data_IF_164356206602
#
_entry.id   IF_164356206602
#
_cell.length_a   1.000
_cell.length_b   1.000
_cell.length_c   1.000
_cell.angle_alpha   90.00
_cell.angle_beta   90.00
_cell.angle_gamma   90.00
#
_symmetry.space_group_name_H-M   'P 1'
#
loop_
_entity.id
_entity.type
_entity.pdbx_description
1 polymer ?
#
# COMPACT_ATOMS: atom_id res chain seq x y z
N UNK A 1 -20.75 1.88 10.81
CA UNK A 1 -19.66 0.83 10.62
C UNK A 1 -19.48 0.22 12.09
N UNK A 2 -19.34 -0.68 12.36
CA UNK A 2 -18.73 -1.49 13.78
C UNK A 2 -17.74 -1.00 14.28
N UNK A 3 -16.48 -0.39 13.59
CA UNK A 3 -15.63 -0.15 13.92
C UNK A 3 -15.51 1.20 13.50
N UNK A 4 -16.21 2.21 12.82
CA UNK A 4 -15.98 3.42 12.37
C UNK A 4 -14.48 3.43 11.86
N UNK A 5 -13.61 4.42 10.97
CA UNK A 5 -12.58 4.18 9.89
C UNK A 5 -11.62 3.64 10.97
N UNK A 6 -10.90 2.87 10.15
CA UNK A 6 -9.87 1.88 10.24
C UNK A 6 -8.06 2.16 9.96
N UNK A 7 -7.82 1.75 11.22
CA UNK A 7 -6.10 2.10 10.20
C UNK A 7 -6.00 0.75 9.16
N UNK A 8 -5.09 1.08 8.27
CA UNK A 8 -4.53 0.43 7.25
C UNK A 8 -2.90 -0.27 6.79
N UNK A 9 -2.84 -1.22 6.87
CA UNK A 9 -1.31 -2.23 6.72
C UNK A 9 -1.80 -2.72 5.60
N UNK A 10 -1.14 -1.45 4.33
CA UNK A 10 -1.47 -2.32 2.76
C UNK A 10 0.49 -2.89 1.85
N UNK A 11 0.20 -4.12 2.03
CA UNK A 11 1.49 -5.01 1.42
C UNK A 11 1.75 -5.21 -0.17
N UNK A 12 1.92 -4.19 -0.98
CA UNK A 12 1.77 -4.02 -2.11
C UNK A 12 2.72 -3.64 -2.88
N UNK A 13 2.87 -3.65 -4.59
CA UNK A 13 3.67 -2.75 -5.38
C UNK A 13 3.24 -1.73 -6.02
N UNK A 14 1.33 -1.36 -5.59
CA UNK A 14 1.07 -0.58 -5.98
C UNK A 14 0.32 0.43 -4.99
N UNK A 15 -0.24 1.31 -5.35
CA UNK A 15 -0.47 2.29 -4.42
C UNK A 15 -1.85 2.16 -3.98
N UNK A 16 -3.03 1.64 -5.51
CA UNK A 16 -4.28 2.04 -5.46
C UNK A 16 -4.78 2.37 -5.45
N UNK A 17 -4.86 3.91 -5.19
CA UNK A 17 -5.63 5.18 -5.04
C UNK A 17 -5.62 5.94 -6.04
N UNK A 18 -5.59 5.60 -7.65
CA UNK A 18 -5.87 5.61 -8.37
C UNK A 18 -6.95 6.73 -8.41
N UNK A 19 -7.63 7.47 -9.33
CA UNK A 19 -9.31 8.19 -9.26
C UNK A 19 -10.02 7.19 -10.31
N UNK A 20 -9.56 6.58 -11.33
CA UNK A 20 -10.29 5.57 -12.22
C UNK A 20 -9.01 5.25 -12.73
N UNK A 21 -9.35 3.97 -13.97
CA UNK A 21 -8.71 3.12 -14.68
C UNK A 21 -9.84 2.96 -15.99
N UNK A 22 -9.54 2.98 -17.32
CA UNK A 22 -9.99 2.86 -18.45
C UNK A 22 -11.88 3.36 -18.53
N UNK A 23 -11.34 5.01 -17.78
CA UNK A 23 -12.75 5.81 -17.91
C UNK A 23 -13.75 5.27 -16.50
N UNK A 24 -13.43 4.11 -15.86
CA UNK A 24 -13.91 3.86 -14.70
C UNK A 24 -13.67 3.98 -13.35
N UNK A 25 -14.42 4.22 -12.59
CA UNK A 25 -14.12 4.49 -10.91
C UNK A 25 -14.22 3.08 -9.89
N UNK A 26 -14.51 1.89 -10.49
CA UNK A 26 -14.36 0.93 -9.89
C UNK A 26 -13.67 0.01 -10.92
N UNK A 27 -12.28 -0.34 -10.19
CA UNK A 27 -11.09 -0.61 -10.45
C UNK A 27 -10.08 -1.50 -9.47
N UNK A 28 -9.23 -2.36 -9.90
CA UNK A 28 -8.32 -2.81 -8.88
C UNK A 28 -7.41 -1.90 -8.41
N UNK A 29 -6.68 -1.17 -8.83
CA UNK A 29 -5.80 0.47 -8.73
C UNK A 29 -6.67 1.57 -8.10
N UNK A 30 -8.04 1.00 -7.68
CA UNK A 30 -9.01 2.20 -6.90
C UNK A 30 -9.45 2.21 -5.67
N UNK A 31 -9.23 1.11 -5.72
CA UNK A 31 -10.19 0.74 -3.88
C UNK A 31 -9.98 1.45 -2.54
N UNK A 32 -8.65 1.95 -2.55
CA UNK A 32 -8.31 2.97 -1.06
C UNK A 32 -8.27 4.35 -1.53
N UNK A 33 -8.13 4.82 -3.07
CA UNK A 33 -9.48 6.20 -3.10
C UNK A 33 -10.82 6.43 -2.28
N UNK A 34 -11.39 4.74 -2.83
CA UNK A 34 -12.80 4.82 -2.66
C UNK A 34 -13.30 4.87 -1.42
N UNK A 35 -11.86 4.40 -0.42
CA UNK A 35 -12.30 3.88 0.76
C UNK A 35 -11.88 5.46 1.88
N UNK A 36 -10.77 6.26 1.07
CA UNK A 36 -10.64 7.48 1.64
C UNK A 36 -11.97 8.56 1.25
N UNK A 37 -12.66 9.02 0.03
CA UNK A 37 -13.60 9.38 0.05
C UNK A 37 -14.98 9.32 0.38
N UNK A 38 -15.11 7.72 0.93
CA UNK A 38 -16.28 7.20 1.55
C UNK A 38 -15.93 7.01 3.11
N UNK A 39 -14.46 7.72 3.81
CA UNK A 39 -14.42 8.17 5.26
C UNK A 39 -14.35 6.70 5.78
N UNK A 40 -13.89 5.76 5.14
CA UNK A 40 -13.72 4.24 5.61
C UNK A 40 -12.08 4.29 6.21
N UNK A 41 -10.92 5.27 5.96
CA UNK A 41 -10.15 5.15 6.75
C UNK A 41 -9.78 6.15 7.19
N UNK A 42 -9.16 6.02 8.75
CA UNK A 42 -8.08 7.19 9.53
C UNK A 42 -6.69 7.13 8.96
N UNK A 43 -6.97 8.08 8.05
CA UNK A 43 -5.69 8.32 6.82
C UNK A 43 -4.69 8.72 7.54
N UNK A 44 -4.32 8.95 9.02
CA UNK A 44 -2.86 9.16 9.31
C UNK A 44 -2.09 7.18 9.89
N UNK A 45 -3.85 6.84 10.29
CA UNK A 45 -2.52 5.41 10.56
C UNK A 45 -3.02 4.50 9.61
N UNK A 46 -2.48 5.12 7.67
CA UNK A 46 -2.07 4.34 6.78
C UNK A 46 -0.81 3.92 6.84
N UNK A 47 -0.42 2.71 6.07
CA UNK A 47 0.97 2.62 5.44
C UNK A 47 1.07 1.52 4.43
N UNK A 48 1.88 1.91 3.14
CA UNK A 48 2.06 1.20 1.97
C UNK A 48 3.15 0.70 1.90
N UNK A 49 3.49 -0.28 1.93
CA UNK A 49 4.69 -0.84 1.91
C UNK A 49 5.11 -1.73 0.55
N UNK A 50 6.06 -1.60 0.15
CA UNK A 50 6.51 -2.29 -1.40
C UNK A 50 6.46 -1.72 -2.55
N UNK A 51 5.99 0.02 -2.42
CA UNK A 51 5.84 0.22 -3.55
C UNK A 51 6.47 0.32 -4.35
N UNK A 52 7.03 0.45 -6.10
CA UNK A 52 7.56 0.10 -7.30
C UNK A 52 6.95 0.69 -7.87
N UNK A 53 8.14 1.00 -9.14
CA UNK A 53 7.54 0.17 -10.88
C UNK A 53 7.41 1.46 -11.38
N UNK A 54 7.34 1.64 -12.85
CA UNK A 54 7.27 3.11 -13.15
C UNK A 54 5.98 3.93 -13.71
N UNK A 55 5.96 4.98 -13.45
CA UNK A 55 4.39 5.11 -13.53
C UNK A 55 4.55 6.86 -14.35
N UNK A 56 3.30 6.62 -14.62
CA UNK A 56 2.67 7.40 -15.51
C UNK A 56 2.40 9.43 -15.33
N UNK A 57 2.45 9.38 -14.10
CA UNK A 57 2.65 10.53 -13.70
C UNK A 57 4.23 11.01 -12.84
N UNK A 58 4.56 11.79 -12.69
CA UNK A 58 6.32 12.67 -12.21
C UNK A 58 6.17 12.15 -10.86
N UNK A 59 4.76 12.16 -9.93
CA UNK A 59 4.68 11.40 -8.42
C UNK A 59 3.84 10.72 -8.65
N UNK A 60 3.82 9.50 -8.30
CA UNK A 60 2.64 8.19 -8.53
C UNK A 60 2.31 8.14 -7.28
N UNK A 61 2.84 8.71 -6.36
CA UNK A 61 2.17 8.57 -4.46
C UNK A 61 2.15 9.91 -4.04
N UNK A 62 1.96 10.97 -5.02
CA UNK A 62 1.35 11.90 -4.29
C UNK A 62 0.32 12.44 -3.51
N UNK A 63 -1.09 11.71 -4.54
CA UNK A 63 -2.09 11.45 -3.28
C UNK A 63 -2.20 10.81 -2.43
N UNK A 64 -1.54 10.19 -2.28
CA UNK A 64 -1.23 8.87 -1.10
C UNK A 64 -0.53 9.67 0.45
N UNK A 65 0.65 10.49 -0.20
CA UNK A 65 1.30 11.50 1.05
C UNK A 65 0.26 13.14 1.17
N UNK A 66 -0.77 13.25 0.51
CA UNK A 66 -1.32 14.39 0.39
C UNK A 66 -2.71 13.52 1.54
N UNK A 67 -3.26 12.63 1.51
CA UNK A 67 -4.02 12.37 2.71
C UNK A 67 -3.38 11.72 3.78
N UNK A 68 -1.99 12.00 3.65
CA UNK A 68 -1.07 11.61 5.16
C UNK A 68 -1.18 9.76 5.47
N UNK A 69 -1.26 9.07 4.38
CA UNK A 69 -0.49 8.12 4.65
C UNK A 69 0.90 7.74 4.18
N UNK A 70 1.54 6.96 4.90
CA UNK A 70 2.76 6.90 4.96
C UNK A 70 3.52 5.87 3.82
N UNK A 71 3.46 6.30 2.71
CA UNK A 71 4.64 5.86 1.43
C UNK A 71 6.02 4.81 1.78
N UNK A 72 6.30 3.87 2.09
CA UNK A 72 7.71 2.72 2.12
C UNK A 72 7.67 2.54 0.86
N UNK A 73 8.40 2.62 -0.34
CA UNK A 73 9.08 2.00 -1.24
C UNK A 73 9.59 1.06 -0.98
N UNK A 74 9.93 0.26 -2.44
CA UNK A 74 10.76 -0.64 -2.49
C UNK A 74 12.10 -0.84 -1.72
N UNK A 75 12.83 0.48 -2.32
CA UNK A 75 14.11 0.90 -2.56
C UNK A 75 14.33 1.13 -0.77
N UNK A 76 13.99 1.62 0.20
CA UNK A 76 13.70 1.55 1.18
C UNK A 76 13.66 0.25 2.18
N UNK A 77 13.37 -0.54 1.37
CA UNK A 77 13.48 -2.07 2.06
C UNK A 77 14.42 -2.89 1.47
N UNK A 78 15.53 -2.93 0.62
CA UNK A 78 16.21 -3.64 0.04
C UNK A 78 17.58 -3.76 1.11
N UNK A 79 17.94 -4.65 1.37
CA UNK A 79 19.18 -5.41 1.92
C UNK A 79 19.23 -4.84 3.22
N UNK A 80 18.15 -5.35 4.05
CA UNK A 80 18.16 -5.09 5.42
C UNK A 80 16.55 -5.56 6.08
N UNK A 81 16.64 -6.22 7.31
CA UNK A 81 15.12 -6.23 8.48
C UNK A 81 14.62 -5.50 8.40
N UNK A 82 13.55 -5.58 8.23
CA UNK A 82 12.35 -4.92 8.00
C UNK A 82 11.42 -4.65 9.65
N UNK A 83 12.53 -5.48 10.38
CA UNK A 83 12.00 -6.03 12.18
C UNK A 83 12.01 -4.01 12.75
N UNK A 84 12.65 -3.18 12.61
CA UNK A 84 12.66 -1.82 12.65
C UNK A 84 11.13 -0.84 12.17
N UNK A 85 11.11 -1.13 10.93
CA UNK A 85 10.11 -0.76 10.55
C UNK A 85 8.88 -1.45 10.76
N UNK A 86 8.81 -2.12 11.30
CA UNK A 86 7.50 -2.58 11.93
C UNK A 86 7.21 -2.18 13.31
N UNK A 87 8.13 -1.87 13.85
CA UNK A 87 8.34 -1.08 15.24
C UNK A 87 7.56 0.40 15.04
N UNK A 88 7.96 1.49 13.89
CA UNK A 88 7.47 2.43 14.01
C UNK A 88 5.96 1.79 13.24
N UNK A 89 5.70 0.86 12.29
CA UNK A 89 4.32 0.78 12.00
C UNK A 89 3.45 0.08 13.15
N UNK A 90 4.14 -0.11 14.01
CA UNK A 90 3.12 -0.65 15.27
C UNK A 90 2.41 0.86 16.05
N UNK A 91 3.71 1.96 16.27
CA UNK A 91 3.55 2.62 16.97
C UNK A 91 2.39 3.71 16.17
N UNK A 92 2.33 3.58 14.98
CA UNK A 92 1.62 4.92 14.29
C UNK A 92 0.24 3.88 13.99
N UNK A 93 -0.22 2.77 14.09
CA UNK A 93 -1.26 2.10 13.96
C UNK A 93 -2.00 2.09 15.50
N UNK A 94 -1.43 1.91 16.81
CA UNK A 94 -1.54 1.95 18.10
C UNK A 94 -2.39 0.86 18.45
N UNK A 95 -3.63 1.47 19.19
CA UNK A 95 -4.18 0.05 20.22
C UNK A 95 -5.93 0.57 19.39
N UNK A 96 -6.09 1.08 18.38
CA UNK A 96 -7.57 1.10 17.31
C UNK A 96 -7.67 0.20 16.48
N UNK A 97 -8.50 -0.63 15.74
CA UNK A 97 -8.67 -1.34 15.04
C UNK A 97 -8.21 -1.11 13.61
N UNK A 98 -7.45 -1.86 12.97
CA UNK A 98 -6.59 -1.89 11.89
C UNK A 98 -7.05 -3.06 11.29
N UNK A 99 -7.02 -2.97 9.70
CA UNK A 99 -7.07 -3.73 9.00
C UNK A 99 -5.74 -4.10 8.04
N UNK A 100 -5.62 -5.36 7.40
CA UNK A 100 -4.00 -5.55 6.48
C UNK A 100 -4.71 -6.15 5.32
N UNK A 101 -4.02 -5.73 3.78
CA UNK A 101 -4.63 -6.14 3.07
C UNK A 101 -2.96 -6.28 2.04
N UNK A 102 -2.95 -7.55 1.27
CA UNK A 102 -1.61 -8.23 1.14
C UNK A 102 -1.92 -8.50 -0.57
N UNK A 103 -1.28 -7.72 -1.73
CA UNK A 103 -1.62 -8.15 -2.91
C UNK A 103 -0.10 -8.89 -2.88
N UNK A 104 -0.30 -9.88 -3.67
CA UNK A 104 0.43 -11.33 -3.99
C UNK A 104 2.00 -10.32 -4.89
N UNK A 105 1.27 -9.30 -5.69
CA UNK A 105 2.19 -9.02 -6.18
C UNK A 105 3.15 -7.68 -5.94
N UNK A 106 2.90 -7.48 -4.66
CA UNK A 106 4.34 -7.15 -3.60
C UNK A 106 5.61 -7.97 -3.44
N UNK A 107 5.75 -8.79 -3.57
CA UNK A 107 6.66 -10.25 -3.78
C UNK A 107 7.36 -10.25 -5.53
N UNK A 108 8.71 -10.02 -5.04
CA UNK A 108 9.55 -10.11 -6.29
C UNK A 108 8.23 -11.57 -7.31
N UNK A 109 8.84 -11.61 -8.73
CA UNK A 109 8.18 -12.37 -9.61
C UNK A 109 8.69 -13.71 -9.74
N UNK A 110 9.94 -13.40 -9.03
CA UNK A 110 11.39 -14.45 -8.92
C UNK A 110 10.08 -15.79 -7.57
N UNK A 111 9.28 -15.24 -6.88
CA UNK A 111 9.13 -15.85 -5.66
C UNK A 111 7.13 -16.10 -6.23
N UNK A 112 6.46 -14.79 -6.54
CA UNK A 112 5.44 -14.73 -6.82
C UNK A 112 5.01 -14.48 -8.82
N UNK A 113 5.41 -15.77 -9.31
CA UNK A 113 5.17 -15.25 -10.98
C UNK A 113 3.52 -15.30 -11.33
N UNK A 114 2.92 -15.50 -10.88
CA UNK A 114 1.26 -15.61 -10.91
C UNK A 114 0.15 -14.59 -10.63
N UNK A 115 0.71 -13.54 -11.20
CA UNK A 115 -0.25 -12.22 -10.89
C UNK A 115 0.08 -11.40 -11.91
N UNK A 116 -1.27 -10.83 -11.75
CA UNK A 116 -2.10 -9.61 -12.76
C UNK A 116 -0.89 -8.69 -13.39
N UNK A 117 -0.52 -8.13 -12.48
CA UNK A 117 0.61 -6.56 -12.81
C UNK A 117 1.86 -6.81 -11.86
N UNK A 118 2.87 -7.92 -12.94
CA UNK A 118 4.27 -8.14 -12.14
C UNK A 118 5.13 -7.06 -12.65
N UNK A 119 5.59 -6.63 -11.28
CA UNK A 119 6.70 -5.43 -10.90
C UNK A 119 8.40 -6.49 -10.58
N UNK A 120 9.32 -6.15 -11.62
CA UNK A 120 10.57 -6.97 -10.57
C UNK A 120 11.26 -6.01 -9.43
N UNK A 121 12.24 -6.51 -8.74
CA UNK A 121 12.47 -6.08 -8.01
C UNK A 121 12.11 -5.95 -6.45
N UNK A 122 11.16 -6.82 -6.27
CA UNK A 122 10.11 -6.71 -4.76
C UNK A 122 10.53 -7.41 -3.50
N UNK A 123 9.58 -7.42 -2.91
CA UNK A 123 10.14 -8.25 -1.45
C UNK A 123 9.96 -9.69 -1.63
N UNK A 124 11.17 -9.68 -0.52
CA UNK A 124 11.39 -11.13 -0.53
C UNK A 124 10.62 -12.03 0.65
N UNK A 125 9.99 -13.37 0.47
CA UNK A 125 8.98 -14.16 0.83
C UNK A 125 9.35 -14.33 2.72
N UNK A 126 11.26 -13.58 3.07
CA UNK A 126 11.46 -13.16 4.31
C UNK A 126 11.45 -12.39 5.21
N UNK A 127 11.50 -11.28 4.22
CA UNK A 127 10.86 -10.36 4.50
C UNK A 127 9.44 -9.57 5.28
#
# INVERSE_FOLDING_TARGET
ARHGPVGLVHVDAHADTSAAALGEPIYHGTPFRRCVDEGLLDCRRVVQIGLRGSSYAPDAYQYSREQGFRVVLAEECWLKSLVPLMEEVREQMGDKPVYISFDIDSLDPAYAPGTGTPEIAGLTPAQ
#
